data_IF_451476282756
#
_entry.id   IF_451476282756
#
_cell.length_a   1.000
_cell.length_b   1.000
_cell.length_c   1.000
_cell.angle_alpha   90.00
_cell.angle_beta   90.00
_cell.angle_gamma   90.00
#
_symmetry.space_group_name_H-M   'P 1'
#
loop_
_entity.id
_entity.type
_entity.pdbx_description
1 polymer ?
#
# COMPACT_ATOMS: atom_id res chain seq x y z
N UNK A 1 24.02 -13.08 22.68
CA UNK A 1 22.98 -13.24 23.10
C UNK A 1 22.33 -11.89 23.54
N UNK A 2 22.35 -11.22 22.14
CA UNK A 2 22.12 -9.61 21.85
C UNK A 2 20.18 -9.70 21.50
N UNK A 3 19.91 -8.26 23.14
CA UNK A 3 18.62 -7.98 23.27
C UNK A 3 18.59 -6.92 22.24
N UNK A 4 17.61 -6.66 21.40
CA UNK A 4 16.90 -6.01 20.13
C UNK A 4 16.96 -4.89 21.71
N UNK A 5 17.00 -3.59 21.00
CA UNK A 5 16.24 -2.03 21.41
C UNK A 5 15.09 -2.46 21.83
N UNK A 6 15.08 -2.01 22.97
CA UNK A 6 13.32 -1.66 23.80
C UNK A 6 12.89 -0.48 23.01
N UNK A 7 11.89 -1.17 21.92
CA UNK A 7 11.32 0.22 21.44
C UNK A 7 9.81 1.40 22.22
N UNK A 8 10.35 2.47 22.44
CA UNK A 8 10.04 3.12 23.39
C UNK A 8 8.52 3.37 24.03
N UNK A 9 7.93 2.29 23.10
CA UNK A 9 6.28 1.94 23.69
C UNK A 9 6.24 0.47 24.61
N UNK A 10 7.30 0.27 24.84
CA UNK A 10 7.43 -1.22 25.65
C UNK A 10 7.91 -0.50 27.33
N UNK A 11 8.05 0.64 27.29
CA UNK A 11 8.53 1.71 28.64
C UNK A 11 6.60 1.31 29.33
N UNK A 12 6.38 0.50 30.19
CA UNK A 12 5.17 0.85 31.22
C UNK A 12 5.71 1.73 31.93
N UNK A 13 4.97 2.85 32.73
CA UNK A 13 5.59 3.31 33.88
C UNK A 13 5.28 2.90 35.20
N UNK A 14 6.03 1.96 35.57
CA UNK A 14 5.74 1.29 37.30
C UNK A 14 5.27 2.85 38.31
N UNK A 15 4.39 2.07 38.41
CA UNK A 15 3.46 3.10 39.88
C UNK A 15 3.57 4.19 40.09
N UNK A 16 2.48 4.16 40.43
CA UNK A 16 1.44 5.69 40.97
C UNK A 16 0.56 6.16 40.10
N UNK A 17 -0.61 6.54 40.66
CA UNK A 17 -2.03 7.55 39.99
C UNK A 17 -1.22 8.46 39.00
N UNK A 18 -1.75 7.89 37.54
CA UNK A 18 -1.50 8.76 36.46
C UNK A 18 -2.23 9.99 36.61
N UNK A 19 -2.08 11.39 36.64
CA UNK A 19 -2.87 13.03 36.35
C UNK A 19 -3.38 12.45 35.52
N UNK A 20 -4.63 12.97 34.77
CA UNK A 20 -5.43 13.10 33.54
C UNK A 20 -4.16 13.69 32.51
N UNK A 21 -3.12 14.51 32.87
CA UNK A 21 -2.41 15.37 31.57
C UNK A 21 -1.58 14.27 31.59
N UNK A 22 -1.01 12.87 32.24
CA UNK A 22 0.41 11.88 31.56
C UNK A 22 -0.32 10.99 30.90
N UNK A 23 -1.87 10.66 31.39
CA UNK A 23 -2.63 10.08 30.95
C UNK A 23 -2.33 10.55 29.04
N UNK A 24 -3.05 11.87 29.12
CA UNK A 24 -3.28 12.28 27.89
C UNK A 24 -2.09 12.54 26.96
N UNK A 25 -0.67 12.84 27.47
CA UNK A 25 0.56 12.83 27.40
C UNK A 25 0.53 11.51 26.20
N UNK A 26 0.43 10.76 27.27
CA UNK A 26 1.39 9.08 26.92
C UNK A 26 0.18 8.97 25.94
N UNK A 27 -1.09 9.31 25.69
CA UNK A 27 -2.05 8.62 24.54
C UNK A 27 -1.44 9.51 23.28
N UNK A 28 -1.37 10.66 23.49
CA UNK A 28 -0.62 12.10 22.44
C UNK A 28 0.99 11.31 22.22
N UNK A 29 1.63 10.58 22.56
CA UNK A 29 2.84 10.71 22.46
C UNK A 29 3.20 8.99 21.73
N UNK A 30 1.89 8.01 22.39
CA UNK A 30 1.43 6.74 21.27
C UNK A 30 1.38 7.35 19.91
N UNK A 31 -0.12 8.47 19.51
CA UNK A 31 -0.31 8.51 18.56
C UNK A 31 0.51 9.05 17.60
N UNK A 32 1.45 10.03 18.00
CA UNK A 32 2.44 10.82 17.26
C UNK A 32 3.61 9.46 16.82
N UNK A 33 3.85 8.59 17.79
CA UNK A 33 4.96 7.60 17.18
C UNK A 33 4.49 6.47 16.50
N UNK A 34 2.74 6.08 16.44
CA UNK A 34 2.17 5.60 15.80
C UNK A 34 2.31 5.96 14.48
N UNK A 35 1.63 7.49 14.18
CA UNK A 35 1.75 8.29 13.04
C UNK A 35 2.99 8.81 12.23
N UNK A 36 4.09 8.22 12.61
CA UNK A 36 5.59 9.13 12.74
C UNK A 36 5.36 9.05 11.12
N UNK A 37 5.25 7.91 10.24
CA UNK A 37 4.98 7.80 8.38
C UNK A 37 4.32 9.04 7.86
N UNK A 38 3.22 8.72 8.55
CA UNK A 38 2.02 10.16 8.32
C UNK A 38 2.68 11.58 8.38
N UNK A 39 3.22 11.67 9.71
CA UNK A 39 3.85 13.07 10.34
C UNK A 39 4.77 13.29 8.79
N UNK A 40 5.29 12.88 8.92
CA UNK A 40 6.83 12.80 8.00
C UNK A 40 6.32 12.92 6.19
N UNK A 41 5.20 12.42 5.65
CA UNK A 41 4.50 12.70 4.40
C UNK A 41 3.70 14.54 4.66
N UNK A 42 3.17 14.62 5.98
CA UNK A 42 2.22 15.79 5.55
C UNK A 42 3.27 16.89 6.07
N UNK A 43 4.37 16.56 6.64
CA UNK A 43 5.56 17.64 7.12
C UNK A 43 5.84 18.13 5.15
N UNK A 44 6.64 17.26 4.89
CA UNK A 44 7.23 17.33 3.21
C UNK A 44 6.23 17.86 2.30
N UNK A 45 5.20 17.70 2.99
CA UNK A 45 3.77 18.33 1.69
C UNK A 45 3.80 19.78 2.04
N UNK A 46 3.86 20.44 2.94
CA UNK A 46 3.64 21.73 4.15
C UNK A 46 5.22 22.18 3.28
N UNK A 47 6.21 21.77 3.56
CA UNK A 47 7.48 22.24 2.94
C UNK A 47 7.46 22.58 2.11
N UNK A 48 6.86 21.27 0.87
CA UNK A 48 6.44 21.53 -0.45
C UNK A 48 5.59 22.31 -1.08
N UNK A 49 4.68 22.65 -0.31
CA UNK A 49 3.69 23.81 -0.65
C UNK A 49 4.38 25.04 -0.42
N UNK A 50 5.10 25.24 0.62
CA UNK A 50 6.01 26.31 0.96
C UNK A 50 6.95 26.89 0.03
N UNK A 51 7.24 26.38 -0.43
CA UNK A 51 8.80 26.15 -1.63
C UNK A 51 8.57 26.28 -2.86
N UNK A 52 7.26 25.90 -3.02
CA UNK A 52 6.33 25.95 -4.13
C UNK A 52 5.80 27.43 -4.60
N UNK A 53 5.75 28.15 -3.66
CA UNK A 53 5.33 29.26 -3.42
C UNK A 53 6.30 30.29 -3.60
N UNK A 54 6.73 30.01 -3.08
CA UNK A 54 8.34 30.80 -3.53
C UNK A 54 8.94 30.83 -4.71
N UNK A 55 8.60 30.25 -5.79
CA UNK A 55 9.36 29.50 -6.89
C UNK A 55 10.26 29.18 -6.85
N UNK A 56 10.95 28.66 -5.77
CA UNK A 56 12.46 28.03 -5.89
C UNK A 56 12.31 26.42 -5.43
N UNK A 57 11.25 25.55 -6.10
CA UNK A 57 11.67 24.02 -6.07
C UNK A 57 12.64 23.41 -6.12
N UNK A 58 13.73 23.25 -5.35
CA UNK A 58 14.71 22.46 -6.09
C UNK A 58 14.22 20.73 -5.70
N UNK A 59 13.11 20.45 -5.86
CA UNK A 59 12.31 18.65 -5.90
C UNK A 59 11.40 18.69 -6.99
N UNK A 60 11.72 17.57 -7.75
CA UNK A 60 10.11 17.70 -8.93
C UNK A 60 9.02 16.81 -7.65
N UNK A 61 8.28 18.03 -8.47
CA UNK A 61 6.29 17.37 -7.53
C UNK A 61 5.73 16.50 -8.38
N UNK A 62 5.07 15.78 -7.82
CA UNK A 62 4.20 14.66 -8.40
C UNK A 62 3.49 15.23 -9.43
N UNK A 63 3.35 15.87 -10.04
CA UNK A 63 2.80 16.45 -11.28
C UNK A 63 0.80 16.83 -10.56
N UNK A 64 0.55 16.77 -11.64
CA UNK A 64 -1.02 17.15 -11.75
C UNK A 64 -2.03 15.70 -11.67
N UNK A 65 -2.75 15.55 -10.80
CA UNK A 65 -3.48 14.07 -10.40
C UNK A 65 -5.07 14.22 -10.54
N UNK A 66 -5.48 13.51 -11.77
CA UNK A 66 -6.27 13.52 -12.73
C UNK A 66 -7.28 13.17 -11.44
N UNK A 67 -8.53 14.25 -10.95
CA UNK A 67 -9.65 13.79 -10.15
C UNK A 67 -10.70 12.47 -10.39
N UNK A 68 -10.97 11.15 -10.34
CA UNK A 68 -11.67 10.40 -10.51
C UNK A 68 -11.91 9.23 -10.27
N UNK A 69 -12.61 8.50 -10.36
CA UNK A 69 -11.95 6.97 -10.49
C UNK A 69 -11.26 6.13 -12.25
N UNK A 70 -10.12 5.55 -12.05
CA UNK A 70 -9.65 5.30 -13.48
C UNK A 70 -11.54 4.43 -14.40
N UNK A 71 -11.65 5.13 -15.52
CA UNK A 71 -12.28 4.32 -16.32
C UNK A 71 -12.83 2.55 -16.57
N UNK A 72 -13.47 2.01 -16.40
CA UNK A 72 -13.92 0.49 -16.79
C UNK A 72 -13.88 0.15 -18.01
N UNK A 73 -12.59 0.00 -18.61
CA UNK A 73 -12.39 -0.52 -19.87
C UNK A 73 -10.99 -1.89 -19.92
N UNK A 74 -11.45 -2.15 -20.75
CA UNK A 74 -10.52 -3.66 -21.01
C UNK A 74 -9.28 -2.66 -21.67
N UNK A 75 -8.30 -3.95 -21.02
CA UNK A 75 -6.53 -3.60 -21.55
C UNK A 75 -6.41 -3.43 -22.53
N UNK A 76 -6.09 -2.32 -23.13
CA UNK A 76 -5.37 -1.91 -24.85
C UNK A 76 -4.87 -3.28 -25.14
N UNK A 77 -5.12 -3.48 -26.35
CA UNK A 77 -4.43 -4.46 -27.52
C UNK A 77 -3.76 -3.39 -27.80
N UNK A 78 -3.66 -1.95 -28.16
CA UNK A 78 -2.61 -1.24 -29.47
C UNK A 78 -2.97 0.30 -28.43
N UNK A 79 -1.60 0.89 -28.35
CA UNK A 79 -1.05 1.70 -27.52
C UNK A 79 -0.72 2.60 -28.75
N UNK A 80 -0.93 3.71 -28.02
CA UNK A 80 -0.08 5.22 -29.16
C UNK A 80 1.03 5.73 -28.42
N UNK A 81 2.33 5.28 -28.34
CA UNK A 81 3.48 5.93 -27.28
C UNK A 81 4.28 6.37 -28.37
N UNK A 82 4.51 8.33 -27.99
CA UNK A 82 5.14 9.05 -29.09
C UNK A 82 4.17 8.83 -30.37
N UNK A 83 4.62 8.94 -31.81
CA UNK A 83 4.66 8.83 -33.16
C UNK A 83 4.51 7.08 -33.45
N UNK A 84 4.71 6.25 -32.54
CA UNK A 84 4.38 4.85 -33.14
C UNK A 84 3.36 4.07 -32.39
N UNK A 85 2.51 3.68 -32.89
CA UNK A 85 1.45 2.69 -32.89
C UNK A 85 2.05 1.14 -32.50
N UNK A 86 1.38 1.22 -31.81
CA UNK A 86 2.22 -0.59 -30.62
C UNK A 86 1.09 -1.20 -30.97
N UNK A 87 1.41 -2.24 -31.84
CA UNK A 87 0.62 -3.51 -31.55
C UNK A 87 1.09 -4.79 -30.63
N UNK A 88 0.30 -5.44 -29.88
CA UNK A 88 -0.17 -6.10 -29.12
C UNK A 88 1.00 -7.04 -29.09
N UNK A 89 2.16 -7.46 -30.33
CA UNK A 89 2.89 -8.30 -30.22
C UNK A 89 4.32 -7.72 -29.93
N UNK A 90 4.49 -5.91 -30.24
CA UNK A 90 5.21 -5.54 -30.08
C UNK A 90 5.74 -5.01 -29.06
N UNK A 91 4.32 -5.01 -28.01
CA UNK A 91 3.89 -4.76 -26.90
C UNK A 91 4.78 -5.48 -26.07
N UNK A 92 4.36 -6.72 -26.32
CA UNK A 92 4.88 -8.17 -25.86
C UNK A 92 6.26 -8.57 -26.00
N UNK A 93 6.92 -8.18 -27.28
CA UNK A 93 8.12 -7.91 -26.90
C UNK A 93 9.12 -6.70 -26.36
N UNK A 94 8.40 -6.16 -26.64
CA UNK A 94 9.24 -4.78 -25.34
C UNK A 94 9.29 -5.32 -23.88
N UNK A 95 8.16 -5.71 -23.08
CA UNK A 95 8.14 -6.39 -22.02
C UNK A 95 8.84 -7.61 -21.88
N UNK A 96 9.21 -8.82 -22.94
CA UNK A 96 10.00 -9.24 -22.81
C UNK A 96 9.29 -10.71 -22.42
N UNK A 97 10.87 -10.90 -21.21
CA UNK A 97 10.97 -12.00 -20.87
C UNK A 97 9.63 -11.19 -19.04
N UNK A 98 9.96 -10.28 -18.90
CA UNK A 98 9.05 -9.73 -17.78
C UNK A 98 7.44 -10.14 -17.87
N UNK A 99 6.85 -10.61 -18.54
CA UNK A 99 5.44 -10.54 -19.41
C UNK A 99 5.24 -12.26 -18.40
N UNK A 100 6.65 -13.75 -18.52
CA UNK A 100 6.43 -14.69 -17.97
C UNK A 100 7.13 -14.53 -15.98
N UNK A 101 8.00 -13.47 -16.02
CA UNK A 101 9.15 -13.49 -14.51
C UNK A 101 7.96 -12.60 -13.47
N UNK A 102 7.01 -11.60 -13.79
CA UNK A 102 6.42 -10.96 -12.97
C UNK A 102 5.21 -11.92 -12.49
N UNK A 103 4.38 -12.21 -13.19
CA UNK A 103 3.35 -13.29 -12.55
C UNK A 103 4.09 -14.55 -11.45
N UNK A 104 5.20 -15.07 -11.87
CA UNK A 104 5.79 -16.40 -11.56
C UNK A 104 6.06 -16.03 -9.92
N UNK A 105 7.08 -14.40 -10.16
CA UNK A 105 7.74 -14.08 -8.83
C UNK A 105 6.21 -13.43 -7.96
N UNK A 106 5.21 -12.93 -8.31
CA UNK A 106 4.01 -12.45 -7.88
C UNK A 106 3.35 -13.79 -7.23
N UNK A 107 2.96 -14.65 -8.08
CA UNK A 107 2.77 -16.06 -7.02
C UNK A 107 3.73 -16.59 -6.27
N UNK A 108 4.56 -16.74 -6.12
CA UNK A 108 5.79 -17.29 -5.29
C UNK A 108 5.69 -16.61 -4.19
N UNK A 109 5.82 -15.20 -4.63
CA UNK A 109 6.00 -14.07 -2.96
C UNK A 109 4.44 -14.45 -2.25
N UNK A 110 3.28 -14.25 -3.02
CA UNK A 110 1.93 -14.57 -2.41
C UNK A 110 1.87 -15.37 -1.89
N UNK A 111 2.24 -16.76 -2.18
CA UNK A 111 2.18 -17.89 -1.46
C UNK A 111 3.25 -17.97 -0.39
N UNK A 112 4.55 -17.51 -0.37
CA UNK A 112 5.47 -17.58 0.67
C UNK A 112 4.37 -16.76 1.89
N UNK A 113 4.07 -15.57 1.67
CA UNK A 113 3.48 -14.92 2.41
C UNK A 113 2.19 -15.48 3.03
N UNK A 114 1.20 -15.86 2.32
CA UNK A 114 0.14 -17.02 2.90
C UNK A 114 0.82 -17.75 4.10
N UNK A 115 1.88 -18.92 3.80
CA UNK A 115 2.43 -19.77 4.20
C UNK A 115 3.37 -18.97 5.73
N UNK A 116 3.43 -18.07 5.99
CA UNK A 116 4.39 -17.78 6.70
C UNK A 116 2.99 -16.82 7.78
N UNK A 117 2.28 -16.62 7.43
CA UNK A 117 0.64 -16.23 8.27
C UNK A 117 -0.31 -17.62 8.49
N UNK A 118 -0.25 -18.88 7.74
CA UNK A 118 -0.79 -20.02 7.98
C UNK A 118 -0.76 -20.69 9.37
N UNK A 119 -1.47 -20.24 10.70
CA UNK A 119 -1.26 -20.67 11.60
C UNK A 119 -1.68 -22.24 11.61
N UNK A 120 -0.87 -23.29 11.59
CA UNK A 120 -1.24 -24.76 11.62
C UNK A 120 -2.42 -25.29 10.23
N UNK A 121 -3.11 -24.02 9.41
CA UNK A 121 -4.44 -24.59 7.99
C UNK A 121 -3.48 -25.13 7.22
N UNK A 122 -4.00 -26.26 6.33
CA UNK A 122 -3.39 -26.51 5.20
C UNK A 122 -3.64 -25.65 3.75
N UNK A 123 -2.67 -24.59 3.81
CA UNK A 123 -2.59 -23.69 2.58
C UNK A 123 -2.64 -24.28 1.37
N UNK A 124 -3.73 -24.44 0.38
CA UNK A 124 -3.69 -24.79 -0.83
C UNK A 124 -3.35 -23.35 -2.14
N UNK A 125 -1.83 -23.91 -2.11
CA UNK A 125 -1.23 -22.74 -3.33
C UNK A 125 -2.05 -22.60 -4.71
N UNK A 126 -2.71 -23.97 -5.22
CA UNK A 126 -3.69 -23.97 -6.28
C UNK A 126 -4.71 -22.58 -6.03
N UNK A 127 -5.18 -22.86 -5.09
CA UNK A 127 -6.72 -21.56 -4.99
C UNK A 127 -5.73 -20.22 -4.53
N UNK A 128 -4.56 -20.10 -3.62
CA UNK A 128 -4.23 -18.61 -4.14
C UNK A 128 -3.77 -18.27 -5.45
N UNK A 129 -2.55 -19.03 -6.00
CA UNK A 129 -2.45 -18.33 -7.53
C UNK A 129 -3.84 -18.34 -8.27
N UNK A 130 -4.98 -19.25 -8.11
CA UNK A 130 -6.06 -18.52 -9.25
C UNK A 130 -6.80 -17.28 -8.34
N UNK A 131 -6.70 -17.32 -7.22
CA UNK A 131 -7.06 -15.68 -6.52
C UNK A 131 -6.53 -14.88 -6.99
N UNK A 132 -4.96 -14.91 -6.84
CA UNK A 132 -4.53 -13.94 -7.47
C UNK A 132 -4.09 -13.51 -8.94
N UNK A 133 -4.00 -14.18 -9.72
CA UNK A 133 -4.84 -14.47 -11.32
C UNK A 133 -5.93 -14.04 -11.92
N UNK A 134 -7.47 -14.17 -10.81
CA UNK A 134 -8.44 -13.58 -10.71
C UNK A 134 -8.41 -11.87 -10.47
N UNK A 135 -7.93 -11.38 -9.32
CA UNK A 135 -7.63 -10.14 -9.31
C UNK A 135 -6.82 -9.42 -10.10
N UNK A 136 -5.27 -9.60 -10.23
CA UNK A 136 -5.09 -8.92 -11.80
C UNK A 136 -5.76 -9.03 -12.79
N UNK A 137 -6.41 -10.11 -13.22
CA UNK A 137 -7.32 -9.72 -14.76
C UNK A 137 -8.47 -8.70 -14.31
N UNK A 138 -9.03 -9.08 -13.13
CA UNK A 138 -10.27 -7.85 -12.85
C UNK A 138 -9.28 -6.44 -13.08
N UNK A 139 -8.70 -6.54 -11.77
CA UNK A 139 -7.53 -5.08 -11.80
C UNK A 139 -7.67 -4.48 -13.40
N UNK A 140 -6.86 -5.55 -14.18
CA UNK A 140 -6.47 -4.97 -15.54
C UNK A 140 -7.54 -4.00 -16.24
N UNK A 141 -8.76 -4.38 -15.95
CA UNK A 141 -10.16 -3.24 -16.56
C UNK A 141 -10.01 -1.89 -15.68
N UNK A 142 -9.58 -1.73 -14.64
CA UNK A 142 -9.25 -0.44 -13.79
C UNK A 142 -7.92 0.27 -13.98
N UNK A 143 -7.40 -0.05 -15.05
CA UNK A 143 -5.80 0.61 -15.59
C UNK A 143 -5.02 -0.15 -13.65
N UNK A 144 -5.13 -0.79 -13.39
CA UNK A 144 -4.15 -1.29 -12.16
C UNK A 144 -2.92 -1.64 -12.60
N UNK A 145 -2.20 -1.57 -11.85
CA UNK A 145 -0.71 -2.68 -12.00
C UNK A 145 -0.49 -3.95 -11.45
N UNK A 146 -0.24 -4.94 -12.02
CA UNK A 146 -0.22 -6.11 -11.22
C UNK A 146 0.34 -5.62 -9.58
N UNK A 147 -0.27 -7.06 -8.81
CA UNK A 147 -0.50 -6.90 -7.47
C UNK A 147 -0.36 -7.55 -6.97
N UNK A 148 0.48 -8.02 -5.86
CA UNK A 148 1.22 -9.29 -4.75
C UNK A 148 0.88 -9.09 -3.34
N UNK A 149 0.50 -9.81 -2.15
CA UNK A 149 0.55 -10.17 -0.97
C UNK A 149 1.64 -9.04 -0.63
N UNK A 150 0.98 -8.52 0.75
CA UNK A 150 2.30 -7.74 1.40
C UNK A 150 2.12 -8.41 2.84
N UNK A 151 3.81 -8.25 3.00
CA UNK A 151 4.61 -8.55 4.57
C UNK A 151 3.58 -8.03 5.32
N UNK A 152 3.90 -6.45 5.26
CA UNK A 152 3.72 -4.90 5.98
C UNK A 152 2.23 -5.72 6.56
N UNK A 153 1.12 -5.78 5.79
CA UNK A 153 -0.24 -5.29 5.80
C UNK A 153 -0.56 -6.89 6.44
N UNK A 154 -0.28 -7.71 6.19
CA UNK A 154 -0.84 -9.08 6.42
C UNK A 154 0.23 -9.46 7.74
N UNK A 155 1.27 -8.96 8.33
CA UNK A 155 1.89 -9.00 9.72
C UNK A 155 0.68 -8.05 10.41
N UNK A 156 0.14 -6.83 9.93
CA UNK A 156 -0.53 -6.21 10.98
C UNK A 156 -2.08 -6.67 10.72
N UNK A 157 -2.40 -7.34 9.92
CA UNK A 157 -3.75 -7.51 9.96
C UNK A 157 -3.85 -9.01 10.94
N UNK A 158 -2.54 -9.68 10.90
CA UNK A 158 -2.49 -11.12 11.85
C UNK A 158 -2.41 -10.63 13.33
N UNK A 159 -1.96 -9.77 13.75
CA UNK A 159 -1.45 -8.93 14.59
C UNK A 159 -2.36 -8.27 15.47
N UNK A 160 -3.79 -7.75 14.94
CA UNK A 160 -4.89 -7.42 14.69
C UNK A 160 -5.85 -8.61 15.34
N UNK A 161 -5.98 -9.66 15.05
CA UNK A 161 -6.21 -10.75 14.76
C UNK A 161 -7.70 -11.09 14.07
N UNK A 162 -7.89 -10.41 13.02
CA UNK A 162 -7.84 -10.97 11.96
C UNK A 162 -8.81 -12.16 11.57
N UNK A 163 -9.80 -12.65 11.58
CA UNK A 163 -9.92 -14.21 11.33
C UNK A 163 -10.34 -14.54 9.93
N UNK A 164 -11.57 -13.55 9.34
CA UNK A 164 -11.97 -13.47 7.98
C UNK A 164 -11.29 -12.70 7.15
N UNK A 165 -11.68 -13.38 5.46
CA UNK A 165 -11.28 -12.98 4.56
C UNK A 165 -11.80 -11.01 4.30
N UNK A 166 -12.86 -10.89 4.52
CA UNK A 166 -13.92 -10.06 5.27
C UNK A 166 -13.41 -8.64 5.86
N UNK A 167 -11.97 -9.03 6.41
CA UNK A 167 -11.09 -7.46 6.35
C UNK A 167 -10.52 -6.96 5.53
N UNK A 168 -10.41 -7.62 4.43
CA UNK A 168 -9.91 -6.91 3.32
C UNK A 168 -10.64 -5.42 2.42
N UNK A 169 -12.51 -5.70 2.78
CA UNK A 169 -13.67 -5.17 2.01
C UNK A 169 -13.58 -3.95 3.14
N UNK A 170 -13.46 -4.17 4.77
CA UNK A 170 -13.01 -2.88 5.55
C UNK A 170 -11.93 -1.91 4.89
N UNK A 171 -10.38 -2.51 4.52
CA UNK A 171 -9.68 -2.16 4.32
C UNK A 171 -10.03 -1.00 3.36
N UNK A 172 -10.28 -1.64 2.10
CA UNK A 172 -10.41 -1.17 1.04
C UNK A 172 -11.34 0.17 0.97
N UNK A 173 -12.73 -0.04 1.37
CA UNK A 173 -13.10 0.87 2.22
C UNK A 173 -12.93 2.35 2.74
N UNK A 174 -11.89 1.80 3.80
CA UNK A 174 -11.21 3.07 4.22
C UNK A 174 -10.07 3.40 3.34
N UNK A 175 -9.64 2.68 2.42
CA UNK A 175 -8.61 3.22 1.61
C UNK A 175 -9.35 4.11 0.33
N UNK A 176 -10.85 3.73 0.23
CA UNK A 176 -11.24 4.90 -1.00
C UNK A 176 -11.97 6.13 -0.57
N UNK A 177 -12.16 6.18 1.19
CA UNK A 177 -12.17 7.32 1.59
C UNK A 177 -11.33 8.36 2.03
N UNK A 178 -9.92 7.45 1.94
CA UNK A 178 -9.19 8.27 2.41
C UNK A 178 -8.66 8.87 1.15
N UNK A 179 -8.74 8.13 -0.16
CA UNK A 179 -8.48 8.64 -1.27
C UNK A 179 -8.75 9.76 -1.70
N UNK A 180 -10.46 9.42 -1.78
CA UNK A 180 -11.52 11.00 -1.94
C UNK A 180 -10.60 12.30 -1.43
N UNK A 181 -10.71 12.09 0.07
CA UNK A 181 -10.31 12.86 0.91
C UNK A 181 -8.90 13.74 0.53
N UNK A 182 -8.09 12.93 0.26
CA UNK A 182 -7.35 13.74 0.00
C UNK A 182 -6.78 14.49 -0.78
N UNK A 183 -7.18 13.49 -2.70
CA UNK A 183 -7.57 14.14 -3.94
C UNK A 183 -8.02 15.39 -3.62
N UNK A 184 -9.39 15.77 -2.71
CA UNK A 184 -10.00 16.95 -2.59
C UNK A 184 -8.82 18.14 -1.70
N UNK A 185 -8.22 17.42 -0.85
CA UNK A 185 -7.20 18.26 0.26
C UNK A 185 -6.24 18.77 -1.08
N UNK A 186 -5.45 18.20 -1.53
CA UNK A 186 -4.05 18.85 -2.45
C UNK A 186 -4.45 19.11 -4.14
N UNK A 187 -5.46 19.35 -4.46
CA UNK A 187 -6.22 19.66 -5.54
C UNK A 187 -7.67 19.64 -5.61
#
# INVERSE_FOLDING_TARGET
MFLPPQKLKDLKPGGKSQTNRQKALGKFLWFVSTGRNAMVVVLCAALAYFFSTMEQAPFLLTGKIDAGLPPLAPPPFTTTFGNSTLSFLNMCQHLGSGIAVVPIVSILGNVAIAKAFSTGEMLDATQEMITLGLCNIMGSFVRSMPVTGSFSRSAVNNASGVRTPMGGLYTGKYFYITWRVFVLLFW
#
